data_IF_446160913601
#
_entry.id   IF_446160913601
#
_cell.length_a   1.000
_cell.length_b   1.000
_cell.length_c   1.000
_cell.angle_alpha   90.00
_cell.angle_beta   90.00
_cell.angle_gamma   90.00
#
_symmetry.space_group_name_H-M   'P 1'
#
loop_
_entity.id
_entity.type
_entity.pdbx_description
1 polymer ?
#
# COMPACT_ATOMS: atom_id res chain seq x y z
N UNK A 1 -33.04 -18.99 -4.75
CA UNK A 1 -31.96 -19.52 -6.19
C UNK A 1 -30.34 -19.44 -4.83
N UNK A 2 -29.80 -20.39 -4.78
CA UNK A 2 -28.52 -20.54 -3.48
C UNK A 2 -27.40 -20.18 -4.28
N UNK A 3 -26.96 -18.90 -4.12
CA UNK A 3 -25.50 -18.08 -4.56
C UNK A 3 -24.82 -19.04 -4.08
N UNK A 4 -23.65 -19.51 -4.09
CA UNK A 4 -22.40 -20.16 -3.68
C UNK A 4 -21.68 -19.29 -3.40
N UNK A 5 -21.49 -18.96 -1.47
CA UNK A 5 -20.48 -18.32 -0.86
C UNK A 5 -19.01 -18.82 -1.58
N UNK A 6 -18.05 -18.00 -2.15
CA UNK A 6 -16.83 -18.95 -2.64
C UNK A 6 -15.88 -18.46 -0.98
N UNK A 7 -16.04 -18.61 -0.18
CA UNK A 7 -15.02 -18.54 0.88
C UNK A 7 -13.45 -18.70 0.61
N UNK A 8 -13.23 -17.27 0.02
CA UNK A 8 -11.10 -17.42 -0.12
C UNK A 8 -10.88 -16.75 1.56
N UNK A 9 -10.27 -17.45 1.98
CA UNK A 9 -9.46 -16.90 3.42
C UNK A 9 -8.03 -16.60 2.41
N UNK A 10 -7.62 -16.10 2.59
CA UNK A 10 -6.29 -15.35 2.77
C UNK A 10 -5.73 -14.84 3.99
N UNK A 11 -5.30 -15.71 4.50
CA UNK A 11 -3.91 -15.60 5.73
C UNK A 11 -2.62 -14.88 5.02
N UNK A 12 -2.14 -13.98 5.74
CA UNK A 12 -1.21 -13.08 4.97
C UNK A 12 -0.27 -12.52 6.80
N UNK A 13 0.56 -13.70 6.98
CA UNK A 13 1.31 -13.98 8.06
C UNK A 13 2.42 -14.00 7.62
N UNK A 14 3.35 -12.68 7.38
CA UNK A 14 4.75 -12.81 7.51
C UNK A 14 5.42 -12.18 6.61
N UNK A 15 6.25 -10.67 6.49
CA UNK A 15 7.19 -10.08 6.18
C UNK A 15 7.86 -9.78 6.94
N UNK A 16 9.04 -9.79 7.98
CA UNK A 16 9.86 -9.51 9.14
C UNK A 16 11.11 -9.87 8.24
N UNK A 17 11.35 -9.03 7.77
CA UNK A 17 13.18 -9.28 6.98
C UNK A 17 13.73 -8.96 8.20
N UNK A 18 14.24 -10.49 8.79
CA UNK A 18 15.77 -10.33 9.22
C UNK A 18 16.56 -10.71 8.59
N UNK A 19 17.68 -9.58 8.15
CA UNK A 19 19.17 -10.01 7.37
C UNK A 19 19.45 -10.34 8.11
N UNK A 20 20.13 -11.71 8.76
CA UNK A 20 21.18 -11.67 9.60
C UNK A 20 21.58 -13.50 9.36
N UNK A 21 22.11 -13.62 8.51
CA UNK A 21 22.98 -14.58 7.70
C UNK A 21 24.21 -14.67 8.07
N UNK A 22 24.61 -15.12 9.42
CA UNK A 22 25.98 -14.65 9.51
C UNK A 22 26.51 -15.52 10.75
N UNK A 23 27.27 -16.67 11.10
CA UNK A 23 27.72 -17.11 12.15
C UNK A 23 26.96 -18.11 13.24
N UNK A 24 26.67 -19.35 12.77
CA UNK A 24 26.62 -20.03 13.62
C UNK A 24 28.33 -20.86 13.84
N UNK A 25 28.92 -20.16 15.03
CA UNK A 25 29.55 -20.97 15.49
C UNK A 25 30.13 -20.13 17.49
N UNK A 26 29.93 -21.07 18.43
CA UNK A 26 30.41 -20.70 19.39
C UNK A 26 30.78 -19.30 20.53
N UNK A 27 30.34 -20.01 21.76
CA UNK A 27 30.81 -19.22 23.22
C UNK A 27 30.02 -18.35 23.48
N UNK A 28 29.41 -19.05 24.76
CA UNK A 28 29.04 -18.71 26.27
C UNK A 28 29.62 -17.37 26.59
N UNK A 29 29.09 -16.35 26.53
CA UNK A 29 30.00 -15.41 26.57
C UNK A 29 29.19 -14.18 27.66
N UNK A 30 29.01 -13.99 29.08
CA UNK A 30 28.83 -12.50 29.66
C UNK A 30 26.98 -11.99 29.24
N UNK A 31 26.04 -12.32 30.15
CA UNK A 31 24.61 -11.28 30.13
C UNK A 31 24.75 -10.59 31.24
N UNK A 32 25.62 -8.89 30.20
CA UNK A 32 25.41 -7.90 31.26
C UNK A 32 25.52 -6.82 29.71
N UNK A 33 24.62 -6.79 28.87
CA UNK A 33 24.74 -5.81 27.97
C UNK A 33 23.48 -4.43 28.87
N UNK A 34 24.52 -3.54 29.58
CA UNK A 34 24.05 -2.44 29.94
C UNK A 34 22.60 -2.17 29.16
N UNK A 35 21.70 -1.62 29.69
CA UNK A 35 20.09 -1.28 28.66
C UNK A 35 20.60 0.66 28.64
N UNK A 36 21.25 0.50 26.80
CA UNK A 36 21.18 1.95 26.60
C UNK A 36 19.93 2.65 25.95
N UNK A 37 19.36 3.22 27.04
CA UNK A 37 18.20 4.08 26.43
C UNK A 37 18.23 4.17 25.06
N UNK A 38 17.65 3.63 24.15
CA UNK A 38 17.43 4.34 23.33
C UNK A 38 16.17 5.71 23.02
N UNK A 39 17.37 6.71 22.55
CA UNK A 39 16.65 7.72 22.36
C UNK A 39 15.99 7.82 20.92
N UNK A 40 14.41 7.81 21.12
CA UNK A 40 13.78 7.66 20.20
C UNK A 40 13.56 8.80 18.78
N UNK A 41 15.11 8.92 18.27
CA UNK A 41 15.07 9.40 17.31
C UNK A 41 15.33 9.34 16.06
N UNK A 42 13.81 8.06 15.91
CA UNK A 42 13.39 7.58 14.61
C UNK A 42 12.57 8.40 13.79
N UNK A 43 13.11 9.22 12.49
CA UNK A 43 11.99 10.27 11.92
C UNK A 43 10.61 9.51 11.80
N UNK A 44 9.71 10.33 12.39
CA UNK A 44 8.29 10.36 12.78
C UNK A 44 8.04 10.16 11.30
N UNK A 45 7.51 8.64 10.75
CA UNK A 45 7.17 8.39 9.60
C UNK A 45 5.96 9.50 8.94
N UNK A 46 6.15 9.84 7.62
CA UNK A 46 4.86 10.95 6.82
C UNK A 46 3.50 10.68 7.76
N UNK A 47 2.90 12.01 7.87
CA UNK A 47 1.79 12.18 8.02
C UNK A 47 0.56 11.47 7.00
N UNK A 48 -0.61 11.47 7.76
CA UNK A 48 -1.21 10.58 6.89
C UNK A 48 -1.60 11.62 5.64
N UNK A 49 -1.93 12.82 5.56
CA UNK A 49 -1.96 13.62 4.69
C UNK A 49 -0.86 13.77 3.35
N UNK A 50 0.45 13.75 3.98
CA UNK A 50 1.55 13.39 3.03
C UNK A 50 1.35 12.36 2.73
N UNK A 51 1.37 11.20 3.12
CA UNK A 51 1.22 9.58 2.48
C UNK A 51 -0.47 9.93 1.32
N UNK A 52 -1.10 10.83 1.61
CA UNK A 52 -2.47 10.80 0.55
C UNK A 52 -1.60 11.66 -0.77
N UNK A 53 -0.98 12.93 -0.20
CA UNK A 53 -0.39 13.22 -1.19
C UNK A 53 0.73 12.54 -2.62
N UNK A 54 1.20 11.83 -1.51
CA UNK A 54 2.43 11.19 -2.81
C UNK A 54 1.48 9.91 -3.23
N UNK A 55 0.69 9.74 -2.77
CA UNK A 55 -0.60 8.22 -2.99
C UNK A 55 -1.30 8.83 -4.46
N UNK A 56 -1.77 10.16 -4.26
CA UNK A 56 -2.25 11.40 -5.20
C UNK A 56 -1.44 11.55 -6.29
N UNK A 57 0.15 11.70 -6.18
CA UNK A 57 0.39 12.10 -7.50
C UNK A 57 0.43 10.91 -8.24
N UNK A 58 1.02 9.43 -7.95
CA UNK A 58 1.20 8.22 -8.59
C UNK A 58 -0.70 8.63 -9.48
N UNK A 59 -1.61 8.03 -8.98
CA UNK A 59 -2.62 8.41 -8.87
C UNK A 59 -3.06 8.89 -10.67
N UNK A 60 -2.96 10.65 -10.34
CA UNK A 60 -3.23 11.38 -11.13
C UNK A 60 -2.29 11.24 -12.66
N UNK A 61 -0.82 11.02 -12.30
CA UNK A 61 -0.10 10.64 -13.33
C UNK A 61 -0.80 9.38 -14.26
N UNK A 62 -0.85 8.06 -13.35
CA UNK A 62 -1.25 6.94 -14.02
C UNK A 62 -2.31 6.92 -14.67
N UNK A 63 -3.30 7.46 -13.91
CA UNK A 63 -4.80 7.74 -15.05
C UNK A 63 -5.31 8.83 -15.62
N UNK A 64 -4.32 9.42 -15.73
CA UNK A 64 -4.10 11.15 -16.50
C UNK A 64 -5.53 11.99 -15.66
N UNK A 65 -5.73 11.96 -14.85
CA UNK A 65 -6.84 12.66 -14.33
C UNK A 65 -6.64 13.96 -13.90
N UNK A 66 -8.17 14.72 -15.10
CA UNK A 66 -8.38 16.59 -14.86
C UNK A 66 -9.12 17.05 -13.30
N UNK A 67 -8.63 17.76 -12.77
CA UNK A 67 -8.47 18.96 -11.71
C UNK A 67 -9.76 18.58 -11.26
N UNK A 68 -11.25 18.20 -11.98
CA UNK A 68 -12.02 17.71 -11.28
C UNK A 68 -12.09 16.54 -10.79
N UNK A 69 -11.52 15.69 -11.56
CA UNK A 69 -11.23 14.06 -11.44
C UNK A 69 -10.39 13.89 -10.02
N UNK A 70 -9.43 14.57 -9.79
CA UNK A 70 -8.64 14.29 -9.04
C UNK A 70 -8.89 15.18 -7.77
N UNK A 71 -9.41 16.04 -7.37
CA UNK A 71 -10.38 16.90 -6.06
C UNK A 71 -11.43 16.03 -5.99
N UNK A 72 -11.76 15.31 -6.40
CA UNK A 72 -13.20 13.99 -6.26
C UNK A 72 -12.41 13.22 -5.79
N UNK A 73 -11.08 12.40 -6.20
CA UNK A 73 -11.14 10.85 -5.89
C UNK A 73 -10.28 11.36 -5.27
N UNK A 74 -9.65 12.87 -4.73
CA UNK A 74 -9.06 13.15 -3.23
C UNK A 74 -9.44 12.90 -1.85
N UNK A 75 -11.21 13.20 -2.04
CA UNK A 75 -12.02 13.45 -1.31
C UNK A 75 -11.99 12.23 -1.13
N UNK A 76 -12.29 11.50 -1.61
CA UNK A 76 -12.74 9.56 -1.41
C UNK A 76 -11.19 9.14 -0.44
N UNK A 77 -10.18 8.97 -1.18
CA UNK A 77 -9.10 8.43 -0.69
C UNK A 77 -9.00 9.45 1.06
N UNK A 78 -9.22 10.21 0.91
CA UNK A 78 -8.96 10.65 2.26
C UNK A 78 -10.23 10.46 3.46
N UNK A 79 -11.23 10.54 2.80
CA UNK A 79 -12.63 9.97 4.08
C UNK A 79 -12.27 8.71 4.20
N UNK A 80 -11.91 7.51 3.25
CA UNK A 80 -11.14 6.28 3.35
C UNK A 80 -9.95 6.20 4.47
N UNK A 81 -8.97 6.84 4.50
CA UNK A 81 -8.24 6.95 5.65
C UNK A 81 -8.44 7.25 7.01
N UNK A 82 -9.45 8.25 6.90
CA UNK A 82 -10.11 8.33 8.25
C UNK A 82 -10.71 7.37 8.44
N UNK A 83 -11.50 6.86 7.96
CA UNK A 83 -12.83 5.51 8.23
C UNK A 83 -11.82 4.22 8.64
N UNK A 84 -10.75 3.86 7.82
CA UNK A 84 -9.46 2.68 8.06
C UNK A 84 -9.00 3.44 9.62
N UNK A 85 -8.26 4.64 9.91
CA UNK A 85 -7.99 5.04 11.11
C UNK A 85 -9.39 4.37 12.03
N UNK A 86 -10.00 4.83 12.14
CA UNK A 86 -11.58 4.59 13.05
C UNK A 86 -11.53 3.15 13.20
N UNK A 87 -11.48 2.27 12.36
CA UNK A 87 -11.85 0.90 12.21
C UNK A 87 -10.38 0.59 12.99
N UNK A 88 -9.04 0.52 12.59
CA UNK A 88 -8.08 0.42 13.40
C UNK A 88 -7.84 0.83 14.53
N UNK A 89 -7.99 2.04 15.53
CA UNK A 89 -8.72 2.32 16.71
C UNK A 89 -9.76 1.47 17.33
N UNK A 90 -10.58 1.32 16.97
CA UNK A 90 -11.67 0.74 17.65
C UNK A 90 -11.40 -0.23 18.83
N UNK A 91 -11.91 -0.27 19.76
CA UNK A 91 -11.79 -0.98 20.87
C UNK A 91 -12.77 -2.14 20.75
N UNK A 92 -14.41 -1.84 20.49
CA UNK A 92 -15.25 -2.16 20.35
C UNK A 92 -15.53 -3.38 19.55
N UNK A 93 -14.39 -3.28 18.09
CA UNK A 93 -14.65 -4.40 17.38
C UNK A 93 -13.54 -5.61 17.50
N UNK A 94 -14.23 -6.74 16.99
CA UNK A 94 -13.36 -8.05 17.24
C UNK A 94 -11.93 -7.37 15.73
N UNK A 95 -11.45 -8.55 15.67
CA UNK A 95 -10.40 -8.39 14.23
C UNK A 95 -10.98 -9.20 13.04
N UNK A 96 -12.18 -10.09 13.06
CA UNK A 96 -12.45 -10.23 11.78
C UNK A 96 -13.62 -9.32 11.75
N UNK A 97 -14.40 -8.28 12.54
CA UNK A 97 -15.26 -7.67 12.52
C UNK A 97 -14.35 -6.34 11.70
N UNK A 98 -13.53 -5.95 12.01
CA UNK A 98 -12.47 -4.94 11.97
C UNK A 98 -12.16 -5.30 10.31
N UNK A 99 -11.70 -6.98 9.87
CA UNK A 99 -11.11 -6.76 8.46
C UNK A 99 -12.20 -6.85 7.81
N UNK A 100 -13.15 -7.18 7.70
CA UNK A 100 -15.10 -6.94 7.25
C UNK A 100 -15.21 -5.87 7.11
N UNK A 101 -15.46 -5.31 7.76
CA UNK A 101 -15.37 -3.59 7.56
C UNK A 101 -14.04 -2.52 6.72
N UNK A 102 -13.17 -3.27 6.88
CA UNK A 102 -11.75 -3.01 5.99
C UNK A 102 -12.37 -2.79 5.01
N UNK A 103 -12.80 -4.44 4.27
CA UNK A 103 -12.83 -5.13 3.01
C UNK A 103 -14.60 -4.11 2.48
N UNK A 104 -15.85 -3.88 3.13
CA UNK A 104 -16.15 -2.84 2.79
C UNK A 104 -16.06 -1.81 2.79
N UNK A 105 -15.43 -1.26 3.48
CA UNK A 105 -14.43 -0.09 2.93
C UNK A 105 -13.83 0.33 1.60
N UNK A 106 -13.09 -0.93 1.78
CA UNK A 106 -12.54 -0.80 0.58
C UNK A 106 -13.22 -1.04 -1.42
N UNK A 107 -14.19 -1.99 -0.80
CA UNK A 107 -15.23 -1.98 -2.11
C UNK A 107 -15.99 -0.90 -2.63
N UNK A 108 -16.24 0.15 -1.11
CA UNK A 108 -16.97 1.38 -1.49
C UNK A 108 -16.05 1.94 -2.09
N UNK A 109 -15.15 2.27 -1.58
CA UNK A 109 -13.91 2.96 -2.02
C UNK A 109 -13.89 2.83 -3.65
N UNK A 110 -13.65 1.52 -4.30
CA UNK A 110 -13.13 1.14 -5.76
C UNK A 110 -14.96 1.58 -6.46
N UNK A 111 -16.05 1.51 -6.13
CA UNK A 111 -17.08 1.93 -6.54
C UNK A 111 -17.12 3.55 -6.76
N UNK A 112 -17.03 4.24 -5.68
CA UNK A 112 -16.91 6.03 -6.23
C UNK A 112 -15.79 6.15 -6.64
N UNK A 113 -14.37 5.58 -6.65
CA UNK A 113 -13.54 6.21 -7.69
C UNK A 113 -14.07 5.66 -9.51
N UNK A 114 -14.36 4.64 -9.73
CA UNK A 114 -14.87 4.03 -10.73
C UNK A 114 -16.01 4.91 -11.42
N UNK A 115 -16.42 5.19 -10.90
CA UNK A 115 -17.38 6.15 -11.07
C UNK A 115 -16.89 7.74 -11.56
N UNK A 116 -16.41 8.26 -11.10
CA UNK A 116 -15.30 9.45 -11.39
C UNK A 116 -14.58 9.35 -12.71
N UNK A 117 -14.17 7.29 -13.41
CA UNK A 117 -13.35 7.43 -14.20
C UNK A 117 -13.94 7.22 -15.84
N UNK A 118 -12.96 8.03 -16.78
CA UNK A 118 -13.86 7.35 -18.15
C UNK A 118 -13.68 5.71 -18.41
N UNK A 119 -14.13 5.67 -19.27
CA UNK A 119 -13.53 3.93 -20.33
C UNK A 119 -12.08 3.38 -20.03
N UNK A 120 -11.06 4.79 -20.86
CA UNK A 120 -9.81 4.89 -21.03
C UNK A 120 -8.92 4.83 -19.36
N UNK A 121 -9.33 5.33 -18.47
CA UNK A 121 -9.15 5.81 -17.53
C UNK A 121 -9.30 3.80 -16.23
N UNK A 122 -10.54 3.71 -16.61
CA UNK A 122 -11.05 2.99 -15.48
C UNK A 122 -10.14 1.39 -16.20
N UNK A 123 -9.85 1.23 -17.54
CA UNK A 123 -9.06 0.69 -18.10
C UNK A 123 -7.41 0.86 -17.18
N UNK A 124 -7.23 1.19 -16.86
CA UNK A 124 -6.01 1.93 -16.43
C UNK A 124 -5.53 1.37 -15.21
N UNK A 125 -6.92 2.23 -14.61
CA UNK A 125 -6.90 1.46 -13.04
C UNK A 125 -7.33 0.03 -12.45
N UNK A 126 -7.97 -0.82 -13.43
CA UNK A 126 -7.89 -2.11 -13.23
C UNK A 126 -6.68 -2.87 -13.33
N UNK A 127 -6.08 -2.38 -14.33
CA UNK A 127 -4.39 -2.76 -14.48
C UNK A 127 -3.82 -2.74 -13.16
N UNK A 128 -3.58 -1.02 -12.51
CA UNK A 128 -2.88 -0.94 -11.41
C UNK A 128 -3.35 -1.57 -10.50
N UNK A 129 -4.21 -1.84 -10.38
CA UNK A 129 -4.66 -3.01 -9.26
C UNK A 129 -4.61 -3.96 -9.30
N UNK A 130 -4.46 -4.92 -10.72
CA UNK A 130 -3.99 -5.90 -10.51
C UNK A 130 -2.44 -6.06 -10.53
N UNK A 131 -1.87 -5.49 -10.92
CA UNK A 131 -0.09 -5.05 -10.49
C UNK A 131 -0.22 -5.24 -8.66
N UNK A 132 -0.78 -4.11 -8.16
CA UNK A 132 -0.50 -4.12 -6.48
C UNK A 132 -0.95 -5.54 -6.07
N UNK A 133 -1.97 -6.48 -6.54
CA UNK A 133 -2.56 -7.94 -6.07
C UNK A 133 -1.41 -9.03 -6.85
N UNK A 134 -1.09 -8.61 -7.44
CA UNK A 134 0.18 -9.79 -8.01
C UNK A 134 1.57 -9.44 -7.48
N UNK A 135 1.84 -8.20 -6.69
CA UNK A 135 3.32 -7.98 -6.32
C UNK A 135 4.32 -7.81 -7.32
N UNK A 136 3.53 -7.88 -8.67
CA UNK A 136 4.68 -7.73 -9.53
C UNK A 136 5.31 -5.62 -9.58
N UNK A 137 6.37 -5.85 -9.08
CA UNK A 137 6.84 -4.73 -8.96
C UNK A 137 7.22 -4.01 -10.49
N UNK A 138 6.27 -2.75 -11.19
CA UNK A 138 6.81 -2.09 -12.66
C UNK A 138 8.30 -2.59 -12.53
N UNK A 139 8.85 -2.92 -13.34
CA UNK A 139 10.29 -2.98 -14.30
C UNK A 139 10.15 -1.75 -14.87
N UNK A 140 10.30 -0.62 -13.87
CA UNK A 140 10.57 0.41 -15.31
C UNK A 140 11.85 0.24 -15.92
N UNK A 141 11.05 0.45 -17.49
CA UNK A 141 12.36 0.19 -18.26
C UNK A 141 12.84 1.17 -18.50
N UNK A 142 13.90 1.77 -18.14
CA UNK A 142 15.07 2.08 -18.52
C UNK A 142 16.32 1.24 -19.49
N UNK A 143 15.18 1.34 -20.73
CA UNK A 143 16.26 0.92 -21.72
C UNK A 143 15.97 1.98 -23.19
N UNK A 144 17.42 2.27 -23.38
CA UNK A 144 17.73 2.23 -24.81
C UNK A 144 17.96 4.10 -25.36
N UNK A 145 18.33 5.08 -24.82
CA UNK A 145 18.71 6.27 -25.33
C UNK A 145 20.13 7.00 -24.37
N UNK A 146 20.75 6.17 -24.41
CA UNK A 146 22.65 6.80 -24.38
C UNK A 146 23.48 5.83 -24.67
N UNK A 147 23.96 5.19 -25.87
CA UNK A 147 25.13 4.68 -26.25
C UNK A 147 24.89 4.59 -28.13
N UNK A 148 24.93 5.39 -28.54
CA UNK A 148 24.80 6.12 -29.70
C UNK A 148 25.61 7.57 -29.84
N UNK A 149 27.17 6.92 -29.47
CA UNK A 149 28.49 7.67 -30.20
C UNK A 149 29.25 6.56 -30.84
N UNK A 150 29.67 6.22 -32.44
CA UNK A 150 30.56 5.25 -32.56
C UNK A 150 31.70 6.47 -32.42
N UNK A 151 32.81 5.91 -31.62
CA UNK A 151 34.44 6.37 -31.31
C UNK A 151 34.90 5.89 -32.63
N UNK A 152 35.24 6.81 -33.55
CA UNK A 152 36.11 6.08 -35.19
C UNK A 152 37.86 5.20 -34.72
#
# INVERSE_FOLDING_TARGET
>A
MKIRLLTTILLLTGFFASAQMGGMNSGVRNRNMMQQPQSDDKPKGPSPDEQLDKFMVQVVSDLELNGLQEAAIRNIYKDQMKQMEAIRSSTTMTESDKQEEARLLSEKTDKEVKALLDAPQLEKYENMKKDLRSGKKKKKKKKDEEDKEPHE
#
